data_IF_256804864015
#
_entry.id   IF_256804864015
#
_cell.length_a   1.000
_cell.length_b   1.000
_cell.length_c   1.000
_cell.angle_alpha   90.00
_cell.angle_beta   90.00
_cell.angle_gamma   90.00
#
_symmetry.space_group_name_H-M   'P 1'
#
loop_
_entity.id
_entity.type
_entity.pdbx_description
1 polymer ?
#
# COMPACT_ATOMS: atom_id res chain seq x y z
N UNK A 1 14.07 3.14 -15.24
CA UNK A 1 12.58 3.72 -14.35
C UNK A 1 13.33 2.53 -13.55
N UNK A 2 13.45 3.15 -12.66
CA UNK A 2 13.06 2.19 -10.95
C UNK A 2 12.04 2.71 -10.55
N UNK A 3 10.90 1.83 -10.89
CA UNK A 3 9.57 1.51 -10.74
C UNK A 3 9.56 1.08 -8.88
N UNK A 4 8.90 2.08 -8.67
CA UNK A 4 8.67 1.71 -7.05
C UNK A 4 8.17 0.37 -6.30
N UNK A 5 8.47 -0.32 -5.22
CA UNK A 5 7.86 -1.20 -4.46
C UNK A 5 6.76 -0.71 -3.30
N UNK A 6 5.86 -0.40 -3.22
CA UNK A 6 4.93 -0.04 -2.45
C UNK A 6 4.23 -0.82 -1.35
N UNK A 7 4.72 -1.06 -0.24
CA UNK A 7 3.56 -2.34 0.97
C UNK A 7 2.26 -0.48 1.84
N UNK A 8 1.38 -1.49 1.90
CA UNK A 8 0.35 -0.49 2.24
C UNK A 8 0.47 -1.68 3.58
N UNK A 9 0.87 -0.38 4.60
CA UNK A 9 0.42 -1.21 6.52
C UNK A 9 -1.15 -0.61 6.72
N UNK A 10 -1.84 -1.63 6.82
CA UNK A 10 -3.07 -1.19 6.93
C UNK A 10 -4.01 -1.41 8.31
N UNK A 11 -4.42 -1.04 9.52
CA UNK A 11 -4.93 -0.74 10.66
C UNK A 11 -6.05 -1.53 11.07
N UNK A 12 -6.25 -2.97 10.94
CA UNK A 12 -7.77 -3.60 11.77
C UNK A 12 -7.75 -3.76 12.93
N UNK A 13 -6.90 -2.85 13.83
CA UNK A 13 -7.51 -2.69 14.96
C UNK A 13 -9.08 -2.30 15.19
N UNK A 14 -9.83 -2.58 16.15
CA UNK A 14 -11.23 -2.24 17.17
C UNK A 14 -11.47 -0.77 16.83
N UNK A 15 -10.16 0.18 16.77
CA UNK A 15 -10.65 1.46 17.09
C UNK A 15 -10.88 1.96 15.22
N UNK A 16 -10.77 1.20 14.35
CA UNK A 16 -10.70 1.38 12.62
C UNK A 16 -11.98 0.95 12.28
N UNK A 17 -13.08 0.69 13.55
CA UNK A 17 -14.69 0.70 13.47
C UNK A 17 -15.25 1.86 14.11
N UNK A 18 -14.19 2.77 14.12
CA UNK A 18 -15.00 4.09 14.57
C UNK A 18 -16.01 4.58 13.00
N UNK A 19 -16.53 5.11 13.52
CA UNK A 19 -17.70 5.62 12.32
C UNK A 19 -17.55 7.34 11.73
N UNK A 20 -16.71 7.69 12.25
CA UNK A 20 -16.32 9.12 12.22
C UNK A 20 -16.55 9.80 11.19
N UNK A 21 -15.66 8.77 10.36
CA UNK A 21 -15.59 8.10 8.56
C UNK A 21 -16.31 7.69 8.40
N UNK A 22 -17.24 7.63 7.16
CA UNK A 22 -18.20 6.79 6.92
C UNK A 22 -17.63 5.80 5.62
N UNK A 23 -17.74 4.59 6.14
CA UNK A 23 -18.67 3.82 6.30
C UNK A 23 -18.26 3.68 7.74
N UNK A 24 -16.87 3.76 7.84
CA UNK A 24 -16.08 3.50 9.10
C UNK A 24 -14.59 3.49 8.82
N UNK A 25 -13.75 3.73 9.69
CA UNK A 25 -12.08 4.25 8.80
C UNK A 25 -11.98 2.93 8.42
N UNK A 26 -11.89 1.43 8.71
CA UNK A 26 -11.26 0.82 8.20
C UNK A 26 -11.53 0.33 6.96
N UNK A 27 -12.64 0.28 6.63
CA UNK A 27 -14.26 0.67 5.25
C UNK A 27 -13.30 1.90 4.14
N UNK A 28 -13.47 3.13 4.78
CA UNK A 28 -12.68 4.03 3.77
C UNK A 28 -11.54 3.92 3.34
N UNK A 29 -10.30 3.45 4.60
CA UNK A 29 -8.87 3.02 4.26
C UNK A 29 -9.11 2.47 3.01
N UNK A 30 -9.93 1.07 3.16
CA UNK A 30 -9.52 0.16 1.94
C UNK A 30 -10.05 1.06 0.51
N UNK A 31 -11.25 1.37 0.53
CA UNK A 31 -11.38 2.30 -0.91
C UNK A 31 -10.61 3.09 -0.93
N UNK A 32 -10.14 4.03 -0.32
CA UNK A 32 -8.87 5.03 -0.69
C UNK A 32 -7.76 4.40 -1.35
N UNK A 33 -7.26 3.10 -0.55
CA UNK A 33 -6.33 2.22 -1.13
C UNK A 33 -6.58 1.44 -2.42
N UNK A 34 -8.37 1.07 -2.61
CA UNK A 34 -7.73 0.38 -4.15
C UNK A 34 -8.10 1.67 -5.32
N UNK A 35 -8.75 2.87 -4.69
CA UNK A 35 -8.41 4.05 -5.69
C UNK A 35 -7.11 4.31 -5.59
N UNK A 36 -6.17 4.75 -5.30
CA UNK A 36 -4.29 4.62 -5.34
C UNK A 36 -4.01 3.83 -5.94
N UNK A 37 -4.08 2.21 -6.06
CA UNK A 37 -3.71 0.95 -6.61
C UNK A 37 -4.34 1.29 -8.21
N UNK A 38 -5.97 1.64 -8.51
CA UNK A 38 -6.54 1.45 -9.97
C UNK A 38 -5.21 2.97 -10.19
N UNK A 39 -4.88 3.52 -10.09
CA UNK A 39 -4.44 4.81 -10.66
C UNK A 39 -2.70 4.49 -10.61
N UNK A 40 -2.52 3.44 -9.85
CA UNK A 40 -0.87 3.68 -9.73
C UNK A 40 -0.68 2.38 -10.67
N UNK A 41 -0.31 2.87 -11.64
CA UNK A 41 0.29 2.09 -13.15
C UNK A 41 1.72 1.18 -12.65
N UNK A 42 2.89 2.21 -11.81
CA UNK A 42 4.04 1.95 -12.10
C UNK A 42 4.61 1.32 -10.55
N UNK A 43 4.58 0.00 -10.42
CA UNK A 43 5.37 -0.64 -9.31
C UNK A 43 4.58 -1.82 -9.21
N UNK A 44 5.30 -2.63 -7.99
CA UNK A 44 4.65 -3.63 -7.43
C UNK A 44 3.92 -3.06 -6.26
N UNK A 45 2.89 -3.64 -5.38
CA UNK A 45 2.01 -2.91 -4.53
C UNK A 45 2.07 -4.47 -3.52
N UNK A 46 2.25 -4.21 -2.73
CA UNK A 46 2.13 -5.60 -1.38
C UNK A 46 1.12 -4.77 -0.27
N UNK A 47 0.51 -6.17 0.76
CA UNK A 47 -0.58 -5.77 1.89
C UNK A 47 -0.04 -6.65 3.12
N UNK A 48 0.13 -5.76 4.35
CA UNK A 48 0.33 -5.93 5.45
C UNK A 48 -0.71 -5.68 6.60
N UNK A 49 -1.45 -6.52 7.19
CA UNK A 49 -2.68 -6.31 8.12
C UNK A 49 -1.92 -5.73 9.51
N UNK A 50 -2.44 -5.02 10.16
CA UNK A 50 -1.96 -4.91 11.35
C UNK A 50 -2.37 -5.13 12.69
N UNK A 51 -2.46 -4.87 13.65
CA UNK A 51 -3.19 -4.67 15.37
C UNK A 51 -2.39 -4.99 16.48
N UNK A 52 -2.19 -5.79 17.50
CA UNK A 52 -1.14 -6.20 18.54
C UNK A 52 -0.06 -7.12 17.57
N UNK A 53 -0.47 -7.34 16.41
CA UNK A 53 0.52 -8.05 15.70
C UNK A 53 0.62 -7.64 14.00
N UNK A 54 1.74 -7.59 13.74
CA UNK A 54 1.64 -7.55 11.90
C UNK A 54 1.52 -8.97 10.99
N UNK A 55 1.48 -8.98 9.87
CA UNK A 55 1.19 -9.99 9.06
C UNK A 55 0.94 -9.29 7.33
N UNK A 56 1.67 -10.24 6.92
CA UNK A 56 2.15 -10.03 5.02
C UNK A 56 0.47 -10.49 4.76
N UNK A 57 -0.43 -10.20 4.37
CA UNK A 57 -1.57 -10.29 3.48
C UNK A 57 -1.26 -10.92 2.32
N UNK A 58 -0.56 -9.57 1.22
CA UNK A 58 -0.14 -9.99 -0.47
C UNK A 58 0.97 -9.56 -0.52
N UNK A 59 2.04 -10.60 -1.39
CA UNK A 59 3.59 -10.34 -0.96
C UNK A 59 3.17 -9.62 -1.92
N UNK A 60 4.64 -8.57 -2.56
CA UNK A 60 4.39 -7.64 -3.72
C UNK A 60 4.21 -8.71 -5.18
N UNK A 61 3.29 -7.70 -5.87
CA UNK A 61 2.83 -8.26 -6.85
C UNK A 61 2.49 -6.89 -8.18
N UNK A 62 1.96 -7.36 -9.19
CA UNK A 62 1.62 -6.34 -10.24
C UNK A 62 0.14 -7.06 -10.31
N UNK A 63 -0.18 -8.05 -10.17
CA UNK A 63 -1.34 -8.53 -10.05
C UNK A 63 -2.23 -7.78 -9.24
N UNK A 64 -2.44 -6.61 -9.33
CA UNK A 64 -3.71 -5.53 -8.98
C UNK A 64 -4.73 -6.42 -8.14
N UNK A 65 -5.44 -7.30 -9.24
CA UNK A 65 -6.37 -8.16 -8.88
C UNK A 65 -6.31 -8.62 -7.75
N UNK A 66 -4.94 -9.58 -7.36
CA UNK A 66 -5.20 -10.68 -6.33
C UNK A 66 -4.73 -9.39 -4.90
N UNK A 67 -4.01 -8.35 -5.25
CA UNK A 67 -4.25 -7.41 -4.25
C UNK A 67 -5.30 -6.53 -3.81
N UNK A 68 -6.23 -6.42 -4.51
CA UNK A 68 -7.60 -6.32 -4.30
C UNK A 68 -8.63 -7.21 -3.52
N UNK A 69 -8.56 -8.23 -3.74
CA UNK A 69 -9.33 -9.05 -3.36
C UNK A 69 -8.36 -9.80 -1.79
N UNK A 70 -7.37 -9.65 -1.55
CA UNK A 70 -6.65 -9.40 -0.55
C UNK A 70 -7.12 -8.39 0.34
N UNK A 71 -7.17 -7.01 -0.62
CA UNK A 71 -7.55 -5.71 0.56
C UNK A 71 -9.07 -6.33 0.84
N UNK A 72 -9.63 -6.68 0.22
CA UNK A 72 -11.34 -6.52 0.11
C UNK A 72 -11.84 -7.90 1.59
N UNK A 73 -10.67 -8.77 1.73
CA UNK A 73 -10.83 -9.99 2.70
C UNK A 73 -10.42 -9.15 4.18
N UNK A 74 -9.96 -7.70 4.31
CA UNK A 74 -9.54 -7.77 5.54
C UNK A 74 -10.81 -6.88 6.34
N UNK A 75 -11.01 -7.37 7.45
CA UNK A 75 -12.21 -7.13 8.89
C UNK A 75 -10.75 -6.72 10.29
N UNK A 76 -11.75 -6.40 11.04
CA UNK A 76 -11.34 -6.41 12.27
C UNK A 76 -10.87 -8.13 12.90
N UNK A 77 -11.15 -9.03 12.12
CA UNK A 77 -10.50 -9.91 12.91
C UNK A 77 -9.19 -10.77 12.17
N UNK A 78 -8.87 -9.96 10.91
CA UNK A 78 -7.95 -10.63 10.29
C UNK A 78 -6.86 -10.78 11.34
N UNK A 79 -6.52 -9.83 12.45
CA UNK A 79 -5.73 -9.78 13.16
C UNK A 79 -6.23 -10.31 15.11
N UNK A 80 -5.64 -11.81 15.61
CA UNK A 80 -6.50 -12.08 16.30
C UNK A 80 -5.95 -11.18 18.10
N UNK A 81 -4.56 -10.81 17.91
CA UNK A 81 -4.09 -9.71 18.89
C UNK A 81 -4.29 -8.70 18.75
N UNK A 82 -5.44 -8.64 19.82
CA UNK A 82 -6.02 -6.97 20.00
C UNK A 82 -4.54 -5.87 20.19
N UNK A 83 -4.44 -4.53 20.17
CA UNK A 83 -3.52 -3.55 20.35
C UNK A 83 -3.28 -2.99 18.93
N UNK A 84 -2.16 -1.97 19.39
CA UNK A 84 -1.56 -1.39 17.85
C UNK A 84 -0.28 -1.20 17.93
N UNK A 85 0.64 -2.09 17.10
CA UNK A 85 2.15 -2.21 17.04
C UNK A 85 2.53 -1.75 16.11
N UNK A 86 2.71 -0.46 16.22
CA UNK A 86 3.25 0.36 14.71
C UNK A 86 4.81 -0.15 14.44
N UNK A 87 5.69 -0.52 15.20
CA UNK A 87 6.52 -0.75 14.82
C UNK A 87 6.62 -2.16 14.19
N UNK A 88 5.69 -3.26 14.47
CA UNK A 88 5.14 -3.99 14.11
C UNK A 88 5.16 -4.35 12.40
N UNK A 89 4.11 -3.41 12.37
CA UNK A 89 3.48 -2.86 11.41
C UNK A 89 4.55 -2.46 10.30
N UNK A 90 5.38 -1.92 10.13
CA UNK A 90 6.93 -1.17 9.42
C UNK A 90 7.94 -2.19 9.75
N UNK A 91 8.00 -3.12 10.42
CA UNK A 91 8.90 -4.12 9.87
C UNK A 91 8.70 -4.91 9.45
N UNK A 92 7.33 -5.76 9.32
CA UNK A 92 6.98 -6.45 8.52
C UNK A 92 6.71 -5.98 7.16
N UNK A 93 6.50 -5.31 6.61
CA UNK A 93 6.39 -4.06 5.86
C UNK A 93 7.55 -3.85 5.37
N UNK A 94 8.87 -4.32 5.65
CA UNK A 94 10.50 -3.90 5.37
C UNK A 94 10.83 -5.18 5.00
N UNK A 95 10.50 -6.14 5.70
CA UNK A 95 10.85 -7.69 5.22
C UNK A 95 10.34 -8.38 4.02
N UNK A 96 8.78 -7.37 3.67
CA UNK A 96 8.22 -7.82 2.48
C UNK A 96 9.41 -7.33 1.48
N UNK A 97 10.39 -6.34 1.57
CA UNK A 97 10.80 -5.83 0.71
C UNK A 97 12.01 -5.61 0.73
N UNK A 98 12.83 -6.12 1.93
CA UNK A 98 14.04 -6.73 1.80
C UNK A 98 15.06 -6.88 0.52
N UNK A 99 14.68 -7.59 0.32
CA UNK A 99 15.80 -8.59 -0.98
C UNK A 99 15.41 -7.54 -1.97
N UNK A 100 15.13 -7.19 -2.43
CA UNK A 100 14.94 -5.72 -3.40
C UNK A 100 15.37 -4.54 -3.56
N UNK A 101 16.12 -4.50 -5.10
CA UNK A 101 17.02 -3.47 -5.12
C UNK A 101 16.16 -2.05 -5.90
N UNK A 102 14.80 -1.95 -5.45
CA UNK A 102 13.81 -0.56 -5.82
C UNK A 102 13.97 0.40 -4.95
N UNK A 103 13.00 1.34 -5.52
CA UNK A 103 12.85 2.42 -4.08
C UNK A 103 11.81 1.81 -3.47
N UNK A 104 12.16 1.86 -1.85
CA UNK A 104 11.04 1.18 -1.13
C UNK A 104 10.21 2.18 -0.39
N UNK A 105 8.87 1.95 -0.76
CA UNK A 105 8.00 3.26 0.41
C UNK A 105 6.99 1.84 0.93
N UNK A 106 6.53 2.77 1.70
CA UNK A 106 5.74 2.00 3.40
C UNK A 106 4.60 3.29 3.16
N UNK A 107 3.40 2.66 2.95
CA UNK A 107 2.26 3.55 2.90
C UNK A 107 1.28 3.06 4.50
N UNK A 108 2.10 3.81 5.55
CA UNK A 108 1.36 3.24 6.75
C UNK A 108 -0.30 3.89 6.86
N UNK A 109 -1.09 3.47 7.68
CA UNK A 109 -2.82 3.66 7.43
C UNK A 109 -2.97 3.45 9.03
N UNK A 110 -3.70 4.52 9.57
CA UNK A 110 -3.87 3.79 11.14
C UNK A 110 -4.47 5.54 11.81
N UNK A 111 -5.37 5.26 12.84
CA UNK A 111 -5.57 6.13 13.79
C UNK A 111 -4.78 7.00 14.57
N UNK A 112 -3.05 6.88 14.14
CA UNK A 112 -2.21 6.77 15.24
C UNK A 112 -1.91 6.41 16.36
N UNK A 113 -3.01 5.59 17.10
CA UNK A 113 -3.01 4.93 18.30
C UNK A 113 -1.69 4.00 18.56
N UNK A 114 -0.31 4.23 18.94
CA UNK A 114 0.65 3.24 19.04
C UNK A 114 0.72 3.13 20.48
N UNK A 115 0.01 1.44 20.80
CA UNK A 115 0.13 1.18 22.25
C UNK A 115 1.52 0.62 22.66
N UNK A 116 2.40 0.81 21.78
CA UNK A 116 3.63 -0.20 22.36
C UNK A 116 4.48 0.82 22.04
N UNK A 117 4.40 1.98 21.55
CA UNK A 117 5.29 3.61 21.45
C UNK A 117 6.52 2.75 20.50
N UNK A 118 6.17 1.84 19.77
CA UNK A 118 7.48 1.00 18.83
C UNK A 118 7.52 1.95 17.39
N UNK A 119 6.62 2.57 16.67
CA UNK A 119 6.53 2.80 15.68
C UNK A 119 7.74 3.81 15.11
N UNK A 120 8.21 4.98 16.31
CA UNK A 120 9.22 5.96 16.24
C UNK A 120 10.46 5.35 15.93
N UNK A 121 10.68 4.42 16.93
CA UNK A 121 11.74 3.73 16.92
C UNK A 121 12.34 2.95 15.51
N UNK A 122 11.09 2.28 15.02
CA UNK A 122 11.41 1.15 13.96
C UNK A 122 11.57 2.48 12.58
N UNK A 123 11.19 3.58 12.38
CA UNK A 123 10.98 4.48 11.86
C UNK A 123 12.45 4.74 11.01
N UNK A 124 12.96 5.27 12.65
CA UNK A 124 14.68 5.41 12.91
C UNK A 124 15.38 4.46 12.01
N UNK A 125 15.35 2.93 12.32
CA UNK A 125 15.83 2.01 11.52
C UNK A 125 15.69 2.32 9.76
N UNK A 126 14.56 1.93 9.94
CA UNK A 126 14.14 1.93 8.13
C UNK A 126 14.77 3.29 7.41
N UNK A 127 14.97 4.74 7.92
CA UNK A 127 15.36 5.71 7.50
C UNK A 127 16.95 5.60 7.20
N UNK A 128 17.53 4.41 8.33
CA UNK A 128 19.30 4.15 7.56
C UNK A 128 19.23 3.22 6.59
N UNK A 129 17.94 2.58 6.01
CA UNK A 129 17.84 1.16 5.13
C UNK A 129 17.23 1.61 3.76
N UNK A 130 17.06 3.35 3.44
CA UNK A 130 16.37 4.55 2.90
C UNK A 130 15.25 4.13 2.76
N UNK A 131 14.52 3.38 3.51
CA UNK A 131 12.85 3.25 3.25
C UNK A 131 12.33 4.46 3.29
N UNK A 132 11.19 5.05 2.20
CA UNK A 132 10.61 6.21 2.64
C UNK A 132 9.21 5.78 3.13
N UNK A 133 8.45 6.54 3.90
CA UNK A 133 7.07 5.80 5.37
C UNK A 133 6.73 7.09 5.20
N UNK A 134 5.19 7.30 4.40
CA UNK A 134 4.08 8.17 4.14
C UNK A 134 3.18 7.50 4.84
N UNK A 135 2.39 8.19 5.79
CA UNK A 135 1.40 8.16 7.13
C UNK A 135 0.43 8.52 6.60
N UNK A 136 -0.89 7.93 6.67
CA UNK A 136 -2.01 7.63 6.61
C UNK A 136 -2.68 8.10 7.61
N UNK A 137 -3.45 9.14 8.17
CA UNK A 137 -3.98 9.37 9.80
C UNK A 137 -5.67 9.28 9.21
N UNK A 138 -6.29 8.23 10.07
CA UNK A 138 -7.93 8.02 9.47
C UNK A 138 -8.38 8.08 11.21
N UNK A 139 -9.60 8.95 10.79
CA UNK A 139 -10.60 9.54 11.74
C UNK A 139 -10.54 11.23 11.66
N UNK A 140 -10.74 11.90 13.29
CA UNK A 140 -10.97 12.73 13.69
C UNK A 140 -10.39 13.22 14.80
N UNK A 141 -9.91 14.35 15.19
CA UNK A 141 -9.84 14.44 16.52
C UNK A 141 -10.73 15.31 17.43
N UNK A 142 -11.93 15.37 17.10
CA UNK A 142 -13.25 14.59 17.90
C UNK A 142 -13.25 13.51 18.35
N UNK A 143 -13.07 12.33 17.39
CA UNK A 143 -13.19 11.09 17.93
C UNK A 143 -14.52 10.23 17.95
N UNK A 144 -15.24 9.41 17.73
CA UNK A 144 -16.03 8.34 17.76
C UNK A 144 -16.06 7.26 18.95
N UNK A 145 -17.12 6.77 19.05
CA UNK A 145 -17.69 5.62 19.32
C UNK A 145 -16.85 4.40 18.80
N UNK A 146 -16.67 3.55 19.60
CA UNK A 146 -15.93 2.42 19.12
C UNK A 146 -17.38 1.30 18.68
N UNK A 147 -17.86 0.79 17.72
CA UNK A 147 -18.98 -0.05 17.95
C UNK A 147 -18.31 -1.15 16.99
N UNK A 148 -18.92 -2.54 17.25
CA UNK A 148 -18.88 -3.97 17.02
C UNK A 148 -20.08 -4.84 16.90
N UNK A 149 -20.35 -5.41 16.02
CA UNK A 149 -21.36 -6.58 15.72
C UNK A 149 -20.93 -7.39 16.75
N UNK A 150 -22.18 -7.23 17.42
CA UNK A 150 -22.45 -8.70 18.62
C UNK A 150 -22.89 -10.37 17.74
N UNK A 151 -22.66 -11.21 18.26
CA UNK A 151 -22.99 -12.52 17.37
C UNK A 151 -24.80 -12.53 17.09
N UNK A 152 -25.31 -11.83 17.59
CA UNK A 152 -26.74 -11.65 17.48
C UNK A 152 -27.25 -10.78 16.20
N UNK A 153 -26.06 -10.21 16.04
CA UNK A 153 -26.03 -8.99 14.89
C UNK A 153 -26.61 -7.40 14.69
N UNK A 154 -26.09 -7.31 16.01
CA UNK A 154 -26.63 -5.82 16.63
C UNK A 154 -25.44 -5.14 17.13
N UNK A 155 -25.32 -3.64 16.71
CA UNK A 155 -24.25 -3.06 16.35
C UNK A 155 -24.11 -2.73 18.36
N UNK A 156 -23.34 -2.85 18.58
CA UNK A 156 -22.80 -2.74 20.53
C UNK A 156 -21.92 -1.76 20.64
N UNK A 157 -21.69 -1.04 21.12
CA UNK A 157 -20.70 0.36 21.96
C UNK A 157 -19.76 -0.76 22.57
N UNK A 158 -18.70 -0.76 22.66
CA UNK A 158 -17.35 -0.80 23.02
C UNK A 158 -17.54 -0.33 24.44
N UNK A 159 -17.20 -1.10 25.25
CA UNK A 159 -16.99 -0.46 26.62
C UNK A 159 -15.97 -1.04 27.20
N UNK A 160 -15.10 0.23 28.07
CA UNK A 160 -14.10 -0.33 29.06
C UNK A 160 -14.28 -1.22 29.80
N UNK A 161 -13.37 -1.79 31.16
CA UNK A 161 -13.39 -2.50 32.17
C UNK A 161 -14.08 -1.66 33.49
N UNK A 162 -14.33 -0.60 33.23
CA UNK A 162 -15.08 0.75 33.92
C UNK A 162 -16.48 0.74 33.71
N UNK A 163 -16.77 0.18 32.57
CA UNK A 163 -17.88 0.20 31.98
C UNK A 163 -18.20 1.29 31.36
N UNK A 164 -17.29 2.36 30.86
CA UNK A 164 -17.02 3.44 30.23
C UNK A 164 -16.97 2.97 29.02
N UNK A 165 -17.98 3.90 27.97
CA UNK A 165 -17.73 4.20 26.55
C UNK A 165 -15.98 4.54 26.21
N UNK A 166 -15.67 3.31 25.35
CA UNK A 166 -14.85 3.49 24.72
C UNK A 166 -14.40 4.35 23.16
N UNK A 167 -13.93 5.54 23.43
CA UNK A 167 -13.65 6.85 22.02
C UNK A 167 -12.45 6.72 21.64
N UNK A 168 -12.56 6.68 20.26
CA UNK A 168 -10.77 6.30 19.52
C UNK A 168 -10.91 7.87 19.14
N UNK A 169 -9.85 8.78 19.42
CA UNK A 169 -9.22 9.75 18.55
C UNK A 169 -8.01 9.74 17.39
N UNK A 170 -8.03 10.46 16.16
CA UNK A 170 -6.87 10.56 15.78
C UNK A 170 -5.87 11.09 16.44
N UNK A 171 -4.44 10.74 16.51
CA UNK A 171 -3.21 10.84 17.35
C UNK A 171 -2.53 11.42 15.69
N UNK A 172 -2.19 12.33 15.91
CA UNK A 172 -1.48 12.67 14.18
C UNK A 172 -0.10 13.06 14.65
N UNK A 173 0.85 12.80 15.99
CA UNK A 173 1.73 13.20 16.76
C UNK A 173 2.76 12.33 16.17
N UNK A 174 2.47 11.29 16.43
CA UNK A 174 3.36 10.09 15.98
C UNK A 174 3.70 9.68 14.75
N UNK A 175 2.48 9.75 13.68
CA UNK A 175 2.31 9.67 12.58
C UNK A 175 3.31 11.09 11.59
N UNK A 176 3.02 12.09 11.80
CA UNK A 176 4.21 13.10 11.74
C UNK A 176 5.61 12.73 12.04
N UNK A 177 5.75 12.96 13.36
CA UNK A 177 7.50 12.23 13.51
C UNK A 177 7.52 11.37 12.93
N UNK A 178 7.11 9.91 12.54
CA UNK A 178 7.61 8.76 11.82
C UNK A 178 7.53 9.03 10.17
N UNK A 179 6.75 10.37 9.60
CA UNK A 179 6.73 10.41 8.34
C UNK A 179 8.22 11.13 8.03
N UNK A 180 7.96 12.25 9.13
CA UNK A 180 9.56 13.01 9.18
C UNK A 180 10.90 12.31 9.20
N UNK A 181 11.38 11.10 9.99
CA UNK A 181 12.32 11.03 10.18
C UNK A 181 12.74 9.82 8.69
N UNK A 182 11.76 9.48 8.18
CA UNK A 182 11.93 8.48 7.12
C UNK A 182 11.90 9.66 5.84
N UNK A 183 11.72 10.90 6.09
CA UNK A 183 11.93 11.65 4.71
C UNK A 183 10.62 11.60 3.32
N UNK A 184 9.22 10.96 4.47
CA UNK A 184 8.09 10.92 3.89
C UNK A 184 7.08 11.95 4.43
N UNK A 185 6.22 12.13 4.25
CA UNK A 185 4.73 12.44 4.55
C UNK A 185 3.73 12.47 5.07
N UNK A 186 2.80 13.11 6.01
CA UNK A 186 2.20 12.70 6.71
C UNK A 186 0.55 13.43 5.86
N UNK A 187 -0.62 12.40 5.85
CA UNK A 187 -1.45 13.10 5.25
C UNK A 187 -2.58 12.74 5.82
N UNK A 188 -3.83 13.75 6.27
CA UNK A 188 -5.03 13.24 6.82
C UNK A 188 -5.84 12.04 5.56
N UNK A 189 -6.39 11.03 5.97
CA UNK A 189 -7.11 10.52 5.09
C UNK A 189 -8.29 11.12 4.12
N UNK A 190 -9.08 11.92 4.63
CA UNK A 190 -9.91 13.04 4.91
C UNK A 190 -11.18 11.91 4.19
N UNK A 191 -12.34 12.62 4.14
CA UNK A 191 -13.60 12.18 4.32
C UNK A 191 -13.60 11.36 2.42
N UNK A 192 -13.41 12.17 1.82
CA UNK A 192 -13.32 11.25 0.43
C UNK A 192 -11.92 9.87 0.09
N UNK A 193 -10.79 10.05 0.67
CA UNK A 193 -10.12 9.49 0.90
C UNK A 193 -8.96 10.38 -0.19
N UNK A 194 -8.73 11.73 -0.16
CA UNK A 194 -8.23 12.49 -0.86
C UNK A 194 -6.62 12.46 -0.22
N UNK A 195 -6.43 12.06 1.10
CA UNK A 195 -5.16 11.96 1.68
C UNK A 195 -4.52 10.96 0.94
N UNK A 196 -4.66 10.41 0.66
CA UNK A 196 -4.14 8.87 -0.17
C UNK A 196 -4.10 9.39 -1.47
N UNK A 197 -4.55 10.06 -2.52
CA UNK A 197 -4.55 10.74 -3.51
C UNK A 197 -2.80 11.37 -3.65
N UNK A 198 -3.20 12.27 -2.61
CA UNK A 198 -1.89 13.28 -2.18
C UNK A 198 -0.68 12.66 -2.18
N UNK A 199 -0.60 11.52 -0.98
CA UNK A 199 0.19 10.67 -1.03
C UNK A 199 0.99 10.08 -2.36
N UNK A 200 0.01 9.30 -3.43
CA UNK A 200 0.13 9.01 -4.62
C UNK A 200 0.75 9.70 -5.17
N UNK A 201 0.61 11.00 -5.62
CA UNK A 201 1.18 12.07 -6.20
C UNK A 201 2.77 12.57 -5.64
N UNK A 202 3.11 12.42 -4.70
CA UNK A 202 4.10 12.40 -3.93
C UNK A 202 5.46 11.63 -4.10
N UNK A 203 4.42 10.32 -4.10
CA UNK A 203 5.42 8.98 -4.29
C UNK A 203 6.09 9.12 -5.97
N UNK A 204 4.49 9.62 -7.08
CA UNK A 204 4.97 9.36 -7.91
C UNK A 204 5.96 10.63 -8.63
N UNK A 205 5.89 11.86 -8.03
CA UNK A 205 6.63 12.88 -8.08
C UNK A 205 8.43 12.53 -7.52
N UNK A 206 8.62 11.98 -6.80
CA UNK A 206 9.87 11.59 -5.84
C UNK A 206 10.86 10.38 -7.16
N UNK A 207 9.64 9.72 -7.80
CA UNK A 207 10.25 8.85 -9.02
C UNK A 207 10.94 9.59 -10.09
N UNK A 208 10.08 10.79 -10.49
CA UNK A 208 11.06 11.75 -11.21
C UNK A 208 12.27 12.73 -10.86
N UNK A 209 12.41 12.85 -9.35
CA UNK A 209 13.54 13.13 -8.92
C UNK A 209 14.53 12.40 -8.69
N UNK A 210 14.82 11.09 -8.75
CA UNK A 210 15.87 10.42 -8.82
C UNK A 210 16.79 10.31 -10.09
N UNK A 211 17.02 10.72 -10.83
CA UNK A 211 17.75 11.00 -11.99
C UNK A 211 17.23 10.27 -13.19
N UNK A 212 16.63 10.70 -14.28
CA UNK A 212 17.34 10.63 -15.37
C UNK A 212 15.84 11.21 -16.43
N UNK A 213 15.64 11.76 -17.15
CA UNK A 213 14.33 11.93 -17.93
C UNK A 213 13.47 10.88 -18.90
N UNK A 214 12.85 10.94 -18.80
CA UNK A 214 12.02 10.10 -19.26
C UNK A 214 12.26 9.46 -20.95
N UNK A 215 13.01 9.47 -21.24
CA UNK A 215 13.26 8.62 -22.48
C UNK A 215 12.47 7.44 -22.07
N UNK A 216 11.38 7.15 -22.61
CA UNK A 216 10.72 5.70 -22.38
C UNK A 216 11.16 4.94 -23.52
N UNK A 217 12.32 4.67 -23.58
CA UNK A 217 12.86 3.46 -24.49
C UNK A 217 11.54 2.51 -24.60
N UNK A 218 10.56 2.43 -25.55
CA UNK A 218 10.05 1.53 -25.96
C UNK A 218 10.94 0.81 -26.91
N UNK A 219 11.31 -0.27 -26.20
CA UNK A 219 12.04 -1.33 -27.43
C UNK A 219 10.90 -1.53 -28.08
N UNK A 220 11.34 -0.98 -29.32
CA UNK A 220 10.22 -0.80 -30.59
C UNK A 220 11.00 -2.46 -30.84
N UNK A 221 9.70 -3.08 -31.19
CA UNK A 221 9.87 -4.69 -30.95
C UNK A 221 10.09 -4.72 -32.92
N UNK A 222 11.84 -5.15 -32.66
CA UNK A 222 12.09 -5.39 -34.28
C UNK A 222 12.19 -6.72 -34.81
N UNK A 223 11.13 -7.16 -34.21
CA UNK A 223 11.00 -8.62 -34.91
C UNK A 223 10.46 -8.74 -36.69
N UNK A 224 9.92 -7.71 -36.71
CA UNK A 224 9.79 -7.45 -38.32
C UNK A 224 10.33 -7.76 -39.31
N UNK A 225 11.83 -7.24 -38.51
CA UNK A 225 13.12 -7.45 -40.14
C UNK A 225 13.52 -8.46 -40.14
N UNK A 226 13.16 -9.42 -38.97
CA UNK A 226 13.69 -11.00 -38.88
C UNK A 226 13.04 -11.43 -39.72
N UNK A 227 11.19 -11.32 -39.49
CA UNK A 227 9.99 -11.88 -40.30
C UNK A 227 10.04 -11.49 -42.20
N UNK A 228 10.51 -10.14 -42.18
CA UNK A 228 10.60 -9.97 -43.80
C UNK A 228 12.05 -10.92 -44.05
N UNK A 229 13.16 -10.62 -43.15
CA UNK A 229 14.42 -11.46 -44.05
C UNK A 229 13.83 -12.98 -44.24
N UNK A 230 13.18 -14.06 -43.24
CA UNK A 230 12.82 -14.93 -43.37
C UNK A 230 11.88 -15.31 -44.76
N UNK A 231 10.77 -14.36 -44.67
CA UNK A 231 10.03 -13.98 -46.21
C UNK A 231 10.49 -14.16 -47.21
N UNK A 232 11.78 -12.94 -47.43
CA UNK A 232 12.42 -12.79 -48.79
C UNK A 232 13.27 -14.27 -49.11
N UNK A 233 13.88 -15.01 -48.23
CA UNK A 233 14.45 -16.32 -48.14
C UNK A 233 13.55 -17.40 -48.76
N UNK A 234 12.57 -17.44 -48.07
CA UNK A 234 11.05 -18.19 -48.65
C UNK A 234 10.85 -18.22 -50.26
N UNK A 235 10.58 -16.70 -50.52
CA UNK A 235 10.12 -16.13 -52.06
C UNK A 235 11.59 -16.33 -52.78
N UNK A 236 12.68 -16.08 -52.33
CA UNK A 236 13.88 -16.66 -53.30
C UNK A 236 13.96 -18.15 -53.32
N UNK A 237 13.55 -18.90 -52.44
CA UNK A 237 13.77 -20.61 -52.63
C UNK A 237 12.59 -21.26 -53.11
N UNK A 238 11.32 -20.20 -53.63
CA UNK A 238 10.34 -20.82 -54.07
C UNK A 238 10.42 -20.38 -55.66
N UNK A 239 11.05 -19.32 -55.80
CA UNK A 239 11.83 -18.92 -57.29
C UNK A 239 12.87 -19.73 -57.92
N UNK A 240 13.49 -20.09 -57.11
CA UNK A 240 14.97 -20.91 -57.62
C UNK A 240 14.52 -22.27 -57.82
N UNK A 241 13.78 -22.85 -57.25
CA UNK A 241 12.78 -24.37 -56.88
C UNK A 241 12.08 -24.52 -58.18
N UNK A 242 11.46 -23.39 -58.87
CA UNK A 242 10.35 -24.13 -59.97
C UNK A 242 11.26 -23.72 -61.48
N UNK A 243 12.99 -23.07 -61.41
CA UNK A 243 13.39 -23.51 -62.32
C UNK A 243 14.41 -24.82 -62.65
N UNK A 244 14.48 -25.64 -61.57
CA UNK A 244 14.80 -27.06 -61.44
C UNK A 244 14.09 -28.46 -62.59
N UNK A 245 12.27 -27.58 -62.56
CA UNK A 245 11.96 -28.75 -63.50
C UNK A 245 11.60 -28.29 -65.07
N UNK A 246 12.74 -27.81 -65.97
CA UNK A 246 12.43 -28.07 -67.24
C UNK A 246 13.66 -28.64 -67.64
#
# INVERSE_FOLDING_TARGET
NLSEDIVFAIDCSRSMLAADVSPNRLERAKLAVQDFVRKHTNGRVGLVAFAGQAFLQCPLTFDHGAFEDSLLALDERTIAVPGTDVGRALEESFHAMEKMDRKKVIVLITDGEDLENSGLKMATTLAESNVVVYTVGVGTAAGAEIRVMNERGQLEVVRDTNGEVVRSRLDETNLRAIAKVTRGEYEPLGALGEGLARVRLAVESRAFDGGASPTQRYGVDRFHFFVAAVLMLLVTESLLGTRKRR
#
